data_IF_741772774675
#
_entry.id   IF_741772774675
#
_cell.length_a   1.000
_cell.length_b   1.000
_cell.length_c   1.000
_cell.angle_alpha   90.00
_cell.angle_beta   90.00
_cell.angle_gamma   90.00
#
_symmetry.space_group_name_H-M   'P 1'
#
loop_
_entity.id
_entity.type
_entity.pdbx_description
1 polymer ?
#
# COMPACT_ATOMS: atom_id res chain seq x y z
N UNK A 1 31.09 -2.26 -2.63
CA UNK A 1 29.25 -2.56 -2.67
C UNK A 1 28.92 -3.90 -3.49
N UNK A 2 28.57 -4.49 -3.40
CA UNK A 2 27.97 -5.76 -4.54
C UNK A 2 27.92 -4.84 -5.71
N UNK A 3 28.11 -5.70 -6.61
CA UNK A 3 28.40 -5.71 -8.04
C UNK A 3 26.67 -6.32 -8.33
N UNK A 4 25.77 -5.18 -8.79
CA UNK A 4 24.53 -5.77 -9.56
C UNK A 4 24.23 -6.15 -11.03
N UNK A 5 23.90 -6.99 -11.03
CA UNK A 5 23.51 -7.23 -12.77
C UNK A 5 22.21 -6.66 -13.31
N UNK A 6 22.71 -5.89 -14.57
CA UNK A 6 21.49 -5.66 -15.34
C UNK A 6 21.33 -6.44 -16.46
N UNK A 7 22.24 -7.07 -16.47
CA UNK A 7 21.97 -7.93 -18.22
C UNK A 7 21.36 -9.35 -18.35
N UNK A 8 21.00 -9.39 -20.01
CA UNK A 8 19.85 -10.41 -19.48
C UNK A 8 20.10 -11.84 -19.40
N UNK A 9 21.82 -12.11 -19.70
CA UNK A 9 22.69 -13.51 -20.01
C UNK A 9 23.83 -13.41 -18.92
N UNK A 10 23.90 -12.18 -18.40
CA UNK A 10 25.01 -12.22 -17.40
C UNK A 10 26.39 -11.74 -17.89
N UNK A 11 26.35 -10.99 -19.19
CA UNK A 11 27.18 -10.50 -19.50
C UNK A 11 28.03 -9.61 -18.93
N UNK A 12 27.01 -8.56 -18.33
CA UNK A 12 28.08 -8.00 -17.30
C UNK A 12 28.87 -8.43 -16.01
N UNK A 13 28.67 -9.51 -15.88
CA UNK A 13 29.41 -10.49 -14.35
C UNK A 13 30.40 -10.99 -14.73
N UNK A 14 30.24 -11.56 -16.15
CA UNK A 14 31.52 -12.43 -17.22
C UNK A 14 32.46 -11.17 -17.31
N UNK A 15 32.01 -9.91 -17.77
CA UNK A 15 33.03 -9.05 -17.82
C UNK A 15 33.69 -8.31 -16.65
N UNK A 16 33.00 -8.18 -15.86
CA UNK A 16 33.31 -7.82 -14.58
C UNK A 16 34.14 -8.32 -13.95
N UNK A 17 34.13 -9.92 -13.90
CA UNK A 17 35.23 -10.56 -13.25
C UNK A 17 36.57 -10.79 -14.20
N UNK A 18 36.76 -10.31 -15.55
CA UNK A 18 37.76 -10.82 -16.49
C UNK A 18 38.52 -9.28 -15.98
N UNK A 19 37.64 -7.78 -16.47
CA UNK A 19 38.40 -6.93 -16.26
C UNK A 19 38.10 -6.49 -14.17
N UNK A 20 38.52 -6.90 -13.09
CA UNK A 20 38.10 -6.80 -11.96
C UNK A 20 39.82 -5.66 -11.32
N UNK A 21 40.49 -6.36 -12.17
CA UNK A 21 41.64 -4.34 -12.02
C UNK A 21 41.72 -3.62 -12.68
N UNK A 22 40.91 -3.61 -13.46
CA UNK A 22 40.43 -1.96 -14.39
C UNK A 22 39.61 -1.06 -13.21
N UNK A 23 39.93 0.17 -13.00
CA UNK A 23 39.65 1.08 -12.39
C UNK A 23 39.35 2.05 -13.46
N UNK A 24 37.96 2.28 -13.62
CA UNK A 24 36.85 3.46 -14.61
C UNK A 24 37.37 2.98 -15.96
N UNK A 25 37.69 1.80 -16.83
CA UNK A 25 37.45 1.49 -17.68
C UNK A 25 35.99 2.33 -19.12
N UNK A 26 36.49 1.89 -20.42
CA UNK A 26 35.71 1.88 -21.30
C UNK A 26 35.15 1.54 -22.11
N UNK A 27 33.82 1.27 -22.68
CA UNK A 27 33.58 0.50 -23.51
C UNK A 27 32.87 1.22 -24.39
N UNK A 28 32.60 -0.08 -25.60
CA UNK A 28 31.63 0.02 -27.16
C UNK A 28 30.67 -0.82 -26.67
N UNK A 29 29.18 -0.17 -26.81
CA UNK A 29 28.18 -1.10 -27.00
C UNK A 29 27.23 -0.74 -28.19
N UNK A 30 27.71 -1.58 -29.43
CA UNK A 30 27.03 -1.41 -30.48
C UNK A 30 25.56 -2.61 -30.75
N UNK A 31 24.49 -2.13 -30.93
CA UNK A 31 22.94 -2.13 -30.79
C UNK A 31 23.21 -1.66 -28.85
N UNK A 32 22.92 -1.16 -28.35
CA UNK A 32 22.59 -0.58 -26.88
C UNK A 32 21.40 -0.65 -26.27
N UNK A 33 20.51 -0.28 -27.71
CA UNK A 33 19.09 -0.52 -26.81
C UNK A 33 18.54 0.39 -25.53
N UNK A 34 17.79 -0.49 -24.54
CA UNK A 34 17.64 0.23 -23.65
C UNK A 34 18.31 0.13 -22.39
N UNK A 35 18.73 1.41 -21.78
CA UNK A 35 19.65 2.02 -21.14
C UNK A 35 19.37 1.54 -19.25
N UNK A 36 18.18 0.46 -19.11
CA UNK A 36 18.05 0.27 -17.74
C UNK A 36 17.74 -1.54 -18.18
N UNK A 37 16.84 -2.19 -19.02
CA UNK A 37 16.77 -3.22 -19.38
C UNK A 37 17.35 -3.82 -20.09
N UNK A 38 17.68 -5.57 -19.47
CA UNK A 38 18.96 -5.96 -20.25
C UNK A 38 19.95 -5.17 -20.63
N UNK A 39 20.33 -4.11 -19.82
CA UNK A 39 21.73 -3.36 -20.26
C UNK A 39 22.63 -4.14 -19.56
N UNK A 40 23.81 -4.36 -20.54
CA UNK A 40 25.18 -5.05 -20.55
C UNK A 40 25.84 -3.89 -19.51
N UNK A 41 25.98 -2.57 -19.83
CA UNK A 41 26.17 -1.32 -19.82
C UNK A 41 26.59 -0.84 -18.45
N UNK A 42 25.07 -0.63 -17.60
CA UNK A 42 24.37 -0.26 -16.46
C UNK A 42 25.51 -0.27 -15.35
N UNK A 43 24.99 -1.37 -15.41
CA UNK A 43 26.77 -2.17 -13.94
C UNK A 43 28.08 -0.88 -13.99
N UNK A 44 28.93 -0.89 -15.18
CA UNK A 44 29.87 0.00 -15.54
C UNK A 44 29.98 1.38 -15.27
N UNK A 45 29.05 1.96 -15.59
CA UNK A 45 28.24 2.90 -15.38
C UNK A 45 27.91 3.61 -14.17
N UNK A 46 27.35 2.60 -13.08
CA UNK A 46 27.52 2.60 -11.95
C UNK A 46 28.50 2.73 -11.36
N UNK A 47 29.66 2.23 -11.69
CA UNK A 47 30.78 1.90 -11.08
C UNK A 47 31.92 3.08 -11.82
N UNK A 48 31.95 4.38 -12.43
CA UNK A 48 32.29 5.24 -13.07
C UNK A 48 33.07 4.76 -14.02
N UNK A 49 32.99 3.94 -14.76
CA UNK A 49 33.25 3.52 -16.48
C UNK A 49 32.78 4.43 -17.40
N UNK A 50 32.95 4.71 -18.08
CA UNK A 50 32.87 5.28 -19.48
C UNK A 50 32.15 4.64 -20.72
N UNK A 51 31.48 4.72 -21.38
CA UNK A 51 31.76 4.30 -22.82
C UNK A 51 30.56 5.31 -24.11
N UNK A 52 30.88 4.29 -25.24
CA UNK A 52 29.86 5.03 -26.22
C UNK A 52 28.70 3.54 -26.42
N UNK A 53 27.75 4.24 -27.11
CA UNK A 53 26.80 3.77 -27.42
C UNK A 53 26.10 3.84 -28.21
N UNK A 54 26.17 2.84 -29.48
CA UNK A 54 25.54 2.76 -31.10
C UNK A 54 24.13 2.03 -30.94
N UNK A 55 22.91 2.91 -31.60
CA UNK A 55 21.72 2.97 -31.45
C UNK A 55 21.13 3.47 -32.51
N UNK A 56 20.89 2.98 -33.72
CA UNK A 56 20.24 3.50 -34.99
C UNK A 56 18.80 4.39 -34.70
N UNK A 57 17.77 3.52 -33.36
CA UNK A 57 16.57 4.39 -33.37
C UNK A 57 16.50 5.30 -32.34
N UNK A 58 15.59 6.19 -32.70
CA UNK A 58 15.82 7.18 -32.43
C UNK A 58 14.99 7.23 -30.63
N UNK A 59 14.52 6.15 -30.17
CA UNK A 59 13.33 5.79 -29.51
C UNK A 59 14.40 5.48 -28.53
N UNK A 60 15.32 4.57 -28.51
CA UNK A 60 16.76 4.28 -27.60
C UNK A 60 17.49 5.15 -27.83
N UNK A 61 18.12 5.85 -28.52
CA UNK A 61 19.16 6.85 -28.59
C UNK A 61 18.95 8.11 -27.63
N UNK A 62 17.21 8.41 -27.75
CA UNK A 62 16.98 9.19 -27.10
C UNK A 62 17.16 9.19 -25.47
N UNK A 63 16.61 7.26 -25.04
CA UNK A 63 16.38 7.08 -24.08
C UNK A 63 17.94 6.92 -23.27
N UNK A 64 18.71 6.64 -24.21
CA UNK A 64 20.41 6.59 -23.56
C UNK A 64 20.85 7.80 -23.30
N UNK A 65 20.77 8.73 -23.94
CA UNK A 65 21.06 10.29 -23.48
C UNK A 65 19.90 10.73 -22.32
N UNK A 66 18.81 10.39 -21.94
CA UNK A 66 18.73 11.25 -21.00
C UNK A 66 18.96 9.77 -19.86
N UNK A 67 19.60 8.51 -19.66
CA UNK A 67 19.98 8.06 -18.69
C UNK A 67 21.59 8.48 -18.56
N UNK A 68 22.32 8.49 -19.64
CA UNK A 68 23.82 8.33 -19.69
C UNK A 68 24.08 10.29 -19.87
N UNK A 69 23.95 11.07 -19.42
CA UNK A 69 24.33 12.39 -20.32
C UNK A 69 25.60 12.98 -20.23
N UNK A 70 26.68 12.06 -19.91
CA UNK A 70 28.06 12.07 -19.50
C UNK A 70 28.46 11.07 -20.45
N UNK A 71 28.11 10.19 -21.59
CA UNK A 71 28.67 9.58 -22.33
C UNK A 71 28.28 9.67 -23.49
N UNK A 72 28.73 9.03 -24.78
CA UNK A 72 28.13 9.77 -26.03
C UNK A 72 27.61 8.79 -27.03
N UNK A 73 26.28 8.99 -27.71
CA UNK A 73 25.51 8.33 -28.03
C UNK A 73 25.77 8.46 -29.54
N UNK A 74 26.20 7.26 -30.34
CA UNK A 74 26.28 7.67 -31.88
C UNK A 74 24.85 6.42 -32.18
N UNK A 75 24.13 8.01 -32.89
CA UNK A 75 22.92 6.91 -33.84
C UNK A 75 22.73 6.85 -35.04
N UNK A 76 23.55 5.66 -35.32
CA UNK A 76 23.76 5.22 -36.71
C UNK A 76 23.94 3.85 -36.66
N UNK A 77 23.82 3.31 -37.72
CA UNK A 77 23.89 1.58 -37.81
C UNK A 77 25.30 1.71 -38.11
N UNK A 78 25.82 0.64 -37.77
CA UNK A 78 27.34 -0.08 -38.13
C UNK A 78 27.13 -0.81 -39.44
N UNK A 79 28.07 -0.34 -40.42
CA UNK A 79 28.00 -0.84 -41.57
C UNK A 79 29.12 -0.80 -42.82
N UNK A 80 29.24 -1.55 -43.84
CA UNK A 80 29.74 -0.44 -44.61
C UNK A 80 29.20 -0.78 -46.58
N UNK A 81 29.67 0.64 -46.55
CA UNK A 81 29.61 0.31 -48.64
C UNK A 81 28.19 1.17 -49.12
N UNK A 82 27.67 2.31 -47.46
CA UNK A 82 26.29 2.62 -48.00
C UNK A 82 26.04 4.11 -47.05
N UNK A 83 25.63 5.39 -47.31
CA UNK A 83 25.33 6.10 -45.92
C UNK A 83 24.39 6.18 -45.32
N UNK A 84 23.74 5.66 -45.58
CA UNK A 84 22.09 5.27 -45.25
C UNK A 84 21.44 3.67 -45.50
N UNK A 85 20.99 3.16 -44.62
CA UNK A 85 20.55 1.94 -44.96
C UNK A 85 18.56 1.92 -44.62
N UNK A 86 17.58 0.89 -45.04
CA UNK A 86 17.12 1.05 -44.87
C UNK A 86 16.11 0.08 -43.79
N UNK A 87 15.88 0.85 -42.53
CA UNK A 87 15.74 -0.06 -41.02
C UNK A 87 14.25 -0.47 -40.51
N UNK A 88 13.81 -1.53 -40.15
CA UNK A 88 12.84 -1.82 -39.73
C UNK A 88 12.75 -1.82 -38.23
N UNK A 89 11.72 -0.84 -37.79
CA UNK A 89 11.62 -0.32 -36.27
C UNK A 89 10.51 -0.97 -35.77
N UNK A 90 10.73 -1.93 -34.85
CA UNK A 90 9.35 -3.19 -33.90
C UNK A 90 10.00 -2.02 -33.00
N UNK A 91 9.14 -0.96 -32.44
CA UNK A 91 8.75 -0.69 -31.22
C UNK A 91 8.85 -1.29 -30.04
N UNK A 92 9.66 -1.24 -28.71
CA UNK A 92 9.59 -1.79 -27.45
C UNK A 92 9.93 -3.20 -27.44
N UNK A 93 10.82 -3.76 -28.77
CA UNK A 93 10.71 -5.24 -28.92
C UNK A 93 12.30 -5.28 -28.61
N UNK A 94 13.41 -4.88 -29.55
CA UNK A 94 14.91 -5.22 -29.38
C UNK A 94 15.02 -5.66 -30.98
N UNK A 95 14.27 -6.14 -31.48
CA UNK A 95 14.21 -6.96 -32.52
C UNK A 95 14.20 -5.97 -33.78
N UNK A 96 14.92 -4.71 -33.70
CA UNK A 96 14.91 -3.87 -35.14
C UNK A 96 16.29 -4.40 -35.68
N UNK A 97 15.84 -4.14 -37.19
CA UNK A 97 16.78 -5.42 -37.72
C UNK A 97 16.69 -4.54 -39.10
N UNK A 98 18.30 -4.37 -40.12
CA UNK A 98 17.55 -4.19 -42.06
C UNK A 98 17.64 -5.09 -42.40
N UNK A 99 17.30 -6.37 -41.69
CA UNK A 99 17.66 -7.98 -42.89
C UNK A 99 16.19 -7.71 -43.08
N UNK A 100 16.20 -7.89 -43.98
CA UNK A 100 14.76 -8.11 -45.10
C UNK A 100 13.92 -9.43 -44.36
N UNK A 101 14.72 -10.75 -44.49
CA UNK A 101 14.37 -11.89 -44.10
C UNK A 101 14.35 -12.41 -42.79
N UNK A 102 14.65 -11.28 -41.76
CA UNK A 102 14.57 -11.01 -40.37
C UNK A 102 13.33 -10.42 -40.37
N UNK A 103 12.88 -8.98 -40.74
CA UNK A 103 12.27 -8.48 -40.62
C UNK A 103 10.92 -9.19 -40.90
N UNK A 104 10.94 -10.22 -42.08
CA UNK A 104 9.38 -10.59 -42.55
C UNK A 104 9.16 -11.56 -41.83
N UNK A 105 10.13 -12.47 -40.64
CA UNK A 105 9.81 -13.36 -40.12
C UNK A 105 9.25 -12.59 -38.57
N UNK A 106 9.41 -11.79 -38.38
CA UNK A 106 8.75 -10.69 -37.33
C UNK A 106 7.38 -10.51 -37.84
N UNK A 107 7.27 -9.91 -38.90
CA UNK A 107 6.12 -9.70 -39.51
C UNK A 107 4.85 -10.81 -39.66
N UNK A 108 5.60 -11.77 -39.73
CA UNK A 108 5.01 -13.34 -40.89
C UNK A 108 4.42 -13.55 -38.29
N UNK A 109 5.38 -12.89 -37.60
CA UNK A 109 4.98 -13.18 -36.02
C UNK A 109 3.83 -12.58 -35.17
N UNK A 110 3.43 -11.88 -35.87
CA UNK A 110 2.51 -10.70 -35.75
C UNK A 110 2.77 -9.15 -34.92
N UNK A 111 4.22 -8.98 -35.04
CA UNK A 111 4.53 -7.16 -34.95
C UNK A 111 4.45 -6.89 -36.12
N UNK A 112 4.47 -5.68 -35.60
CA UNK A 112 4.53 -4.54 -36.39
C UNK A 112 5.64 -3.66 -36.50
N UNK A 113 6.36 -2.96 -37.87
CA UNK A 113 7.57 -2.39 -38.04
C UNK A 113 6.87 -0.61 -38.66
N UNK A 114 8.00 0.23 -37.72
CA UNK A 114 8.15 1.27 -38.59
C UNK A 114 9.24 1.44 -40.06
N UNK A 115 9.08 1.71 -40.46
CA UNK A 115 10.11 1.50 -41.88
C UNK A 115 10.78 3.00 -41.26
N UNK A 116 12.38 3.06 -41.74
CA UNK A 116 13.43 4.20 -41.24
C UNK A 116 13.72 4.04 -42.30
N UNK A 117 14.98 5.22 -42.09
CA UNK A 117 16.21 5.86 -43.27
C UNK A 117 17.15 5.98 -41.89
N UNK A 118 18.52 5.51 -41.60
CA UNK A 118 19.64 5.50 -40.62
C UNK A 118 20.31 5.42 -41.25
N UNK A 119 21.09 6.36 -40.64
CA UNK A 119 22.49 6.90 -40.78
C UNK A 119 23.59 5.86 -40.83
N UNK A 120 24.53 5.50 -42.03
CA UNK A 120 25.42 4.48 -41.19
C UNK A 120 27.15 4.43 -41.18
N UNK A 121 27.49 4.05 -40.76
CA UNK A 121 29.30 4.11 -40.03
C UNK A 121 29.88 3.17 -40.11
N UNK A 122 31.13 3.11 -40.69
CA UNK A 122 32.09 1.46 -40.61
C UNK A 122 32.97 1.43 -39.33
N UNK A 123 32.95 0.07 -38.89
CA UNK A 123 33.30 0.21 -37.26
C UNK A 123 34.69 0.30 -37.33
N UNK A 124 35.33 0.71 -38.10
CA UNK A 124 36.69 0.78 -38.73
C UNK A 124 36.80 2.79 -38.16
N UNK A 125 35.90 3.52 -38.91
CA UNK A 125 35.74 4.72 -38.39
C UNK A 125 35.04 5.02 -36.73
N UNK A 126 34.25 4.16 -36.13
CA UNK A 126 33.75 4.36 -35.31
C UNK A 126 35.20 4.04 -34.40
N UNK A 127 35.68 2.85 -34.66
CA UNK A 127 37.15 2.76 -33.55
C UNK A 127 38.23 3.69 -33.22
N UNK A 128 38.28 4.15 -34.90
CA UNK A 128 39.44 5.74 -34.53
C UNK A 128 38.72 6.46 -34.37
N UNK A 129 37.52 6.96 -34.17
CA UNK A 129 37.38 8.32 -33.47
C UNK A 129 37.36 8.08 -31.71
N UNK A 130 37.51 7.29 -31.73
CA UNK A 130 37.97 7.25 -29.90
C UNK A 130 39.19 6.27 -29.73
N UNK A 131 40.42 6.10 -31.24
CA UNK A 131 41.42 5.95 -30.61
C UNK A 131 42.46 6.10 -29.79
N UNK A 132 42.16 7.07 -28.83
CA UNK A 132 43.10 7.87 -28.24
C UNK A 132 42.37 7.06 -26.62
N UNK A 133 41.48 6.01 -26.66
CA UNK A 133 40.74 5.42 -25.54
C UNK A 133 41.59 4.28 -25.66
N UNK A 134 41.67 3.56 -24.39
CA UNK A 134 41.70 1.89 -24.24
C UNK A 134 40.42 1.40 -24.36
N UNK A 135 39.85 0.64 -25.06
CA UNK A 135 38.72 -0.24 -25.35
C UNK A 135 38.95 -1.29 -24.87
N UNK A 136 38.28 -1.49 -23.37
CA UNK A 136 37.97 -3.00 -22.15
C UNK A 136 37.46 -4.29 -22.79
N UNK A 137 36.13 -3.90 -23.35
CA UNK A 137 35.21 -4.43 -24.19
C UNK A 137 34.01 -4.05 -25.12
N UNK A 138 34.12 -4.58 -26.39
CA UNK A 138 32.99 -3.82 -27.30
C UNK A 138 32.15 -5.17 -27.46
N UNK A 139 30.68 -4.66 -27.24
CA UNK A 139 29.76 -5.78 -27.81
C UNK A 139 29.11 -5.56 -29.23
N UNK A 140 28.55 -6.23 -29.94
CA UNK A 140 27.81 -6.68 -31.13
C UNK A 140 26.87 -7.33 -30.66
N UNK A 141 25.27 -6.54 -31.09
CA UNK A 141 24.38 -7.48 -30.58
C UNK A 141 23.45 -6.36 -31.89
N UNK A 142 23.30 -6.67 -33.19
CA UNK A 142 22.38 -6.53 -34.16
C UNK A 142 21.27 -6.59 -34.92
N UNK A 143 20.85 -7.79 -34.26
CA UNK A 143 19.77 -8.49 -34.50
C UNK A 143 20.03 -9.06 -35.93
N UNK A 144 20.94 -10.08 -36.05
CA UNK A 144 21.76 -10.74 -37.41
C UNK A 144 22.17 -10.05 -38.37
N UNK A 145 22.78 -9.10 -37.94
CA UNK A 145 23.52 -8.13 -38.80
C UNK A 145 25.17 -8.61 -38.58
N UNK A 146 25.61 -9.41 -37.33
CA UNK A 146 27.06 -9.10 -36.64
C UNK A 146 28.00 -9.11 -37.77
N UNK A 147 27.85 -10.07 -38.45
CA UNK A 147 28.72 -9.99 -40.30
C UNK A 147 29.32 -8.99 -40.79
N UNK A 148 27.99 -8.02 -41.04
CA UNK A 148 28.17 -6.74 -41.93
C UNK A 148 29.02 -6.03 -40.81
N UNK A 149 28.36 -6.12 -39.46
CA UNK A 149 29.65 -5.02 -38.80
C UNK A 149 30.68 -5.14 -38.71
N UNK A 150 31.32 -6.96 -38.61
CA UNK A 150 32.64 -7.36 -38.62
C UNK A 150 33.58 -7.36 -39.90
N UNK A 151 32.45 -7.31 -40.77
CA UNK A 151 33.11 -6.93 -42.05
C UNK A 151 33.47 -5.80 -42.57
N UNK A 152 32.78 -4.80 -41.61
CA UNK A 152 33.68 -3.19 -41.46
C UNK A 152 34.41 -2.89 -41.04
N UNK A 153 34.93 -3.70 -40.72
CA UNK A 153 36.61 -3.79 -39.59
C UNK A 153 37.55 -4.11 -40.51
N UNK A 154 38.20 -3.20 -40.84
CA UNK A 154 38.90 -3.75 -42.11
C UNK A 154 40.31 -2.88 -41.86
N UNK A 155 40.54 -1.77 -41.91
CA UNK A 155 41.73 -1.25 -41.64
C UNK A 155 42.36 -0.62 -40.26
N UNK A 156 40.89 -0.62 -39.26
CA UNK A 156 41.42 -0.26 -38.15
C UNK A 156 42.52 -0.67 -37.18
N UNK A 157 43.69 -0.73 -36.82
CA UNK A 157 44.37 -1.23 -36.22
C UNK A 157 44.20 -1.40 -34.76
N UNK A 158 43.03 -0.81 -33.96
CA UNK A 158 42.44 -0.77 -32.68
C UNK A 158 42.12 -1.83 -32.46
N UNK A 159 41.97 -2.45 -31.06
CA UNK A 159 41.79 -4.05 -30.84
C UNK A 159 41.22 -4.35 -29.63
N UNK A 160 39.59 -3.82 -28.86
CA UNK A 160 39.21 -3.88 -27.95
C UNK A 160 39.40 -5.39 -27.16
N UNK A 161 39.75 -5.16 -25.54
CA UNK A 161 40.62 -6.34 -24.88
C UNK A 161 39.76 -7.61 -25.36
N UNK A 162 38.16 -7.08 -24.71
CA UNK A 162 37.21 -8.32 -25.17
C UNK A 162 35.82 -7.95 -26.04
N UNK A 163 35.39 -9.16 -26.93
CA UNK A 163 34.02 -8.90 -27.67
C UNK A 163 33.29 -9.84 -27.14
N UNK A 164 31.90 -9.46 -27.08
CA UNK A 164 30.89 -9.61 -26.64
C UNK A 164 30.15 -9.99 -28.15
N UNK A 165 29.85 -11.06 -28.80
CA UNK A 165 29.05 -11.10 -29.70
C UNK A 165 28.04 -11.86 -30.02
N UNK A 166 26.97 -11.42 -30.19
CA UNK A 166 25.37 -12.11 -30.04
C UNK A 166 25.88 -13.28 -31.37
N UNK A 167 25.16 -14.66 -31.30
CA UNK A 167 26.05 -15.50 -31.93
C UNK A 167 24.88 -16.78 -31.98
N UNK A 168 23.11 -16.21 -32.23
CA UNK A 168 22.10 -17.19 -32.48
C UNK A 168 21.21 -16.19 -33.22
N UNK A 169 20.74 -17.22 -34.21
CA UNK A 169 19.28 -16.10 -35.09
C UNK A 169 18.36 -15.63 -34.12
N UNK A 170 17.56 -14.47 -34.02
CA UNK A 170 17.00 -13.82 -33.61
C UNK A 170 16.00 -15.10 -32.69
N UNK A 171 15.54 -15.28 -31.61
CA UNK A 171 14.30 -15.61 -30.95
C UNK A 171 15.04 -17.27 -31.11
N UNK A 172 15.91 -17.72 -31.46
CA UNK A 172 16.75 -19.21 -31.88
C UNK A 172 17.77 -19.31 -30.91
N UNK A 173 18.31 -20.56 -31.01
CA UNK A 173 19.61 -21.15 -30.41
C UNK A 173 20.25 -22.01 -31.91
N UNK A 174 19.88 -21.47 -33.38
CA UNK A 174 20.30 -21.96 -34.18
C UNK A 174 21.77 -20.59 -34.16
N UNK A 175 23.13 -21.24 -34.46
CA UNK A 175 24.41 -20.50 -33.98
C UNK A 175 24.98 -20.23 -35.40
N UNK A 176 24.86 -18.69 -35.55
CA UNK A 176 25.42 -17.81 -36.64
C UNK A 176 27.12 -17.68 -36.59
N UNK A 177 27.67 -18.15 -35.70
CA UNK A 177 29.02 -17.83 -35.27
C UNK A 177 29.80 -18.19 -36.51
N UNK A 178 29.63 -19.20 -37.36
CA UNK A 178 30.30 -20.05 -38.63
C UNK A 178 30.37 -18.89 -39.93
N UNK A 179 29.50 -17.86 -39.81
CA UNK A 179 29.60 -16.60 -40.90
C UNK A 179 30.26 -15.65 -40.68
N UNK A 180 30.98 -15.45 -39.36
CA UNK A 180 32.05 -14.33 -39.04
C UNK A 180 33.06 -14.35 -38.03
N UNK A 181 33.51 -15.51 -37.75
CA UNK A 181 34.53 -15.85 -36.82
C UNK A 181 35.66 -15.72 -36.84
N UNK A 182 35.81 -16.71 -38.37
CA UNK A 182 37.29 -16.70 -39.06
C UNK A 182 37.66 -14.79 -39.12
N UNK A 183 37.12 -14.10 -39.17
CA UNK A 183 36.95 -13.09 -39.45
C UNK A 183 37.92 -12.05 -38.16
N UNK A 184 37.35 -12.31 -37.06
CA UNK A 184 37.47 -12.27 -35.78
C UNK A 184 39.12 -12.54 -35.05
N UNK A 185 39.26 -14.15 -35.57
CA UNK A 185 40.12 -14.72 -35.42
C UNK A 185 41.51 -14.18 -35.79
N UNK A 186 41.53 -13.92 -37.44
CA UNK A 186 42.57 -13.14 -37.96
C UNK A 186 42.95 -12.23 -37.44
N UNK A 187 42.55 -11.15 -36.34
CA UNK A 187 42.37 -10.20 -35.90
C UNK A 187 43.36 -10.48 -34.76
N UNK A 188 43.64 -11.44 -34.64
CA UNK A 188 44.36 -12.10 -32.88
C UNK A 188 43.20 -12.38 -31.39
N UNK A 189 42.00 -12.20 -32.33
CA UNK A 189 40.96 -12.79 -31.22
C UNK A 189 40.76 -14.11 -30.59
N UNK A 190 40.69 -14.56 -29.63
CA UNK A 190 40.63 -16.29 -29.39
C UNK A 190 39.78 -16.78 -28.50
N UNK A 191 39.05 -17.58 -29.29
CA UNK A 191 37.25 -17.77 -28.21
C UNK A 191 38.08 -18.23 -27.05
N UNK A 192 36.86 -17.85 -25.90
CA UNK A 192 37.04 -17.45 -24.58
C UNK A 192 35.83 -18.60 -23.93
N UNK A 193 34.39 -17.89 -24.09
CA UNK A 193 33.48 -18.83 -23.80
C UNK A 193 32.24 -18.76 -24.47
N UNK A 194 30.99 -19.43 -24.64
CA UNK A 194 29.76 -19.29 -24.82
C UNK A 194 28.56 -19.58 -23.67
N UNK A 195 27.74 -18.54 -23.49
CA UNK A 195 26.73 -18.46 -22.67
C UNK A 195 25.54 -18.91 -23.21
N UNK A 196 25.28 -19.54 -24.31
CA UNK A 196 23.90 -19.97 -24.98
C UNK A 196 23.49 -18.82 -26.26
N UNK A 197 23.86 -17.58 -25.81
CA UNK A 197 23.59 -16.76 -27.01
C UNK A 197 24.43 -15.99 -27.43
N UNK A 198 25.37 -15.27 -26.49
CA UNK A 198 26.68 -14.71 -27.18
C UNK A 198 27.95 -15.50 -26.78
N UNK A 199 28.99 -14.91 -27.74
CA UNK A 199 30.07 -15.71 -27.64
C UNK A 199 30.82 -14.42 -26.65
N UNK A 200 32.16 -14.98 -26.15
CA UNK A 200 32.99 -13.97 -25.79
C UNK A 200 34.55 -14.31 -26.46
N UNK A 201 35.11 -13.09 -26.71
CA UNK A 201 36.88 -13.35 -27.32
C UNK A 201 37.82 -12.71 -26.58
N UNK A 202 38.57 -12.98 -26.96
CA UNK A 202 39.97 -12.36 -26.08
C UNK A 202 40.74 -11.80 -26.71
N UNK A 203 41.10 -10.98 -26.94
CA UNK A 203 42.32 -10.51 -28.08
C UNK A 203 43.53 -11.05 -27.34
N UNK A 204 44.84 -11.74 -27.96
CA UNK A 204 45.49 -12.26 -28.11
C UNK A 204 47.04 -11.31 -26.57
N UNK A 205 46.78 -10.15 -27.15
CA UNK A 205 47.81 -9.14 -26.53
C UNK A 205 47.58 -8.96 -24.57
N UNK A 206 45.59 -9.70 -24.42
CA UNK A 206 45.38 -9.69 -23.22
C UNK A 206 44.90 -11.29 -23.13
N UNK A 207 45.78 -12.20 -23.41
CA UNK A 207 45.36 -13.57 -23.33
C UNK A 207 45.54 -14.08 -21.67
N UNK A 208 45.58 -13.24 -20.52
CA UNK A 208 45.52 -13.24 -19.32
C UNK A 208 44.10 -13.45 -18.60
N UNK A 209 43.45 -12.33 -19.72
CA UNK A 209 41.93 -12.51 -19.12
C UNK A 209 40.80 -14.08 -19.65
N UNK A 210 41.35 -14.80 -20.44
CA UNK A 210 40.77 -15.76 -20.46
C UNK A 210 40.68 -17.15 -19.70
N UNK A 211 41.40 -16.54 -18.17
CA UNK A 211 41.06 -17.67 -17.16
C UNK A 211 40.01 -17.11 -16.95
N UNK A 212 39.41 -16.33 -16.59
CA UNK A 212 38.12 -15.10 -15.86
C UNK A 212 37.36 -16.05 -16.57
N UNK A 213 37.05 -16.46 -17.96
CA UNK A 213 36.21 -17.30 -18.92
C UNK A 213 36.43 -19.10 -18.53
N UNK A 214 37.10 -19.52 -17.70
CA UNK A 214 36.95 -20.85 -17.60
C UNK A 214 35.46 -21.58 -16.92
N UNK A 215 34.56 -20.83 -16.65
CA UNK A 215 33.00 -21.19 -15.93
C UNK A 215 32.41 -20.33 -16.20
N UNK A 216 30.69 -20.48 -16.24
CA UNK A 216 29.62 -19.92 -16.49
C UNK A 216 30.04 -18.53 -14.88
N UNK A 217 29.12 -17.35 -14.79
CA UNK A 217 28.87 -16.91 -13.62
C UNK A 217 28.16 -17.94 -11.97
N UNK A 218 28.76 -18.05 -11.40
CA UNK A 218 28.45 -18.55 -10.51
C UNK A 218 28.89 -17.96 -8.73
N UNK A 219 28.50 -18.48 -7.57
CA UNK A 219 28.26 -17.95 -6.37
C UNK A 219 29.69 -17.26 -5.85
N UNK A 220 30.59 -17.66 -6.48
CA UNK A 220 31.95 -16.77 -6.44
C UNK A 220 32.16 -15.75 -6.60
N UNK A 221 31.38 -14.97 -7.54
CA UNK A 221 31.22 -13.68 -8.32
C UNK A 221 30.12 -12.57 -7.61
N UNK A 222 29.81 -13.25 -6.41
CA UNK A 222 28.66 -12.42 -6.00
C UNK A 222 27.53 -11.37 -6.14
N UNK A 223 27.74 -11.46 -7.46
CA UNK A 223 26.75 -10.22 -7.51
C UNK A 223 25.29 -10.33 -7.23
N UNK A 224 24.44 -9.24 -7.31
CA UNK A 224 22.74 -9.08 -7.16
C UNK A 224 22.21 -9.14 -8.19
N UNK A 225 20.62 -9.10 -8.29
CA UNK A 225 20.02 -9.16 -9.27
C UNK A 225 19.50 -7.71 -9.35
N UNK A 226 19.44 -7.04 -10.28
CA UNK A 226 19.16 -5.68 -10.40
C UNK A 226 17.15 -5.41 -10.54
N UNK A 227 16.86 -6.64 -11.47
CA UNK A 227 15.64 -6.68 -11.63
C UNK A 227 14.69 -6.26 -12.65
N UNK A 228 15.69 -5.44 -13.57
CA UNK A 228 15.51 -5.21 -14.79
C UNK A 228 15.79 -6.18 -15.83
N UNK A 229 16.48 -6.98 -15.67
CA UNK A 229 16.61 -8.00 -16.60
C UNK A 229 15.20 -8.67 -17.20
N UNK A 230 15.08 -9.19 -18.46
CA UNK A 230 14.12 -9.89 -18.98
C UNK A 230 14.03 -11.51 -18.57
N UNK A 231 15.05 -12.34 -18.24
CA UNK A 231 15.41 -13.56 -17.87
C UNK A 231 14.00 -14.47 -16.75
N UNK A 232 13.82 -15.35 -17.02
CA UNK A 232 13.01 -15.70 -15.85
C UNK A 232 13.01 -16.18 -14.20
N UNK A 233 14.26 -15.86 -13.97
CA UNK A 233 14.66 -15.45 -12.82
C UNK A 233 14.58 -13.89 -11.84
N UNK A 234 14.67 -13.11 -12.92
CA UNK A 234 14.07 -11.92 -12.50
C UNK A 234 12.56 -11.50 -12.03
N UNK A 235 11.91 -12.05 -13.58
CA UNK A 235 10.09 -12.63 -13.12
C UNK A 235 9.68 -12.56 -11.94
N UNK A 236 10.54 -13.72 -11.58
CA UNK A 236 9.94 -14.70 -10.28
C UNK A 236 10.08 -13.57 -9.11
N UNK A 237 11.52 -12.78 -8.76
CA UNK A 237 11.85 -11.63 -8.21
C UNK A 237 11.29 -10.78 -8.06
N UNK A 238 10.63 -9.99 -9.31
CA UNK A 238 9.74 -8.87 -9.75
C UNK A 238 8.25 -9.40 -9.15
N UNK A 239 7.94 -10.14 -9.40
CA UNK A 239 6.64 -10.90 -8.74
C UNK A 239 6.18 -10.94 -7.33
N UNK A 240 7.43 -11.34 -6.58
CA UNK A 240 7.57 -10.93 -5.21
C UNK A 240 7.81 -9.69 -4.19
N UNK A 241 8.35 -8.91 -5.24
CA UNK A 241 8.70 -7.06 -4.83
C UNK A 241 7.17 -6.80 -5.04
N UNK A 242 6.59 -7.10 -5.82
CA UNK A 242 5.02 -6.55 -6.15
C UNK A 242 4.48 -7.31 -5.08
N UNK A 243 3.98 -8.07 -4.67
CA UNK A 243 3.33 -9.13 -3.79
C UNK A 243 3.50 -8.41 -2.49
N UNK A 244 4.74 -8.16 -2.46
CA UNK A 244 5.15 -7.39 -0.79
C UNK A 244 4.80 -5.82 -1.02
N UNK A 245 4.72 -5.43 -1.96
CA UNK A 245 4.46 -3.77 -2.09
C UNK A 245 2.62 -3.67 -2.35
N UNK A 246 1.89 -4.87 -2.52
CA UNK A 246 0.34 -5.03 -2.40
C UNK A 246 -0.02 -4.74 -1.21
N UNK A 247 1.05 -5.88 -0.35
CA UNK A 247 0.13 -5.80 0.93
C UNK A 247 1.04 -5.19 1.60
N UNK A 248 1.85 -4.26 1.63
CA UNK A 248 2.27 -3.24 1.94
C UNK A 248 1.14 -1.86 2.10
N UNK A 249 0.62 -1.90 0.95
CA UNK A 249 -0.56 -1.07 0.52
C UNK A 249 -1.84 -1.01 0.81
N UNK A 250 -2.12 -2.88 0.98
CA UNK A 250 -3.28 -3.42 1.69
C UNK A 250 -3.11 -2.95 3.10
N UNK A 251 -2.34 -2.77 3.74
CA UNK A 251 -1.97 -2.95 5.20
C UNK A 251 -2.23 -1.25 5.39
N UNK A 252 -1.70 -0.11 4.71
CA UNK A 252 -1.89 1.15 4.89
C UNK A 252 -3.27 1.51 4.87
N UNK A 253 -3.83 0.82 3.87
CA UNK A 253 -5.41 1.17 3.36
C UNK A 253 -6.46 0.71 4.23
N UNK A 254 -6.12 -0.79 5.02
CA UNK A 254 -6.72 -0.90 6.18
C UNK A 254 -6.31 -0.11 7.45
N UNK A 255 -5.16 0.46 7.75
CA UNK A 255 -5.00 1.15 8.60
C UNK A 255 -5.94 2.71 8.81
N UNK A 256 -5.88 2.84 7.35
CA UNK A 256 -6.23 4.36 7.29
C UNK A 256 -8.12 3.86 7.12
N UNK A 257 -8.78 3.18 6.57
CA UNK A 257 -10.17 2.59 6.78
C UNK A 257 -10.58 2.39 8.58
N UNK A 258 -9.35 1.97 9.24
CA UNK A 258 -9.91 1.78 10.66
C UNK A 258 -9.70 3.40 10.88
N UNK A 259 -8.98 4.22 10.93
CA UNK A 259 -8.90 5.28 11.22
C UNK A 259 -10.05 6.24 11.17
N UNK A 260 -10.43 6.17 10.08
CA UNK A 260 -11.97 6.54 9.18
C UNK A 260 -13.07 5.97 10.00
N UNK A 261 -13.47 5.03 10.46
CA UNK A 261 -13.93 4.19 11.28
C UNK A 261 -13.87 5.20 12.57
N UNK A 262 -13.21 5.19 13.28
CA UNK A 262 -13.03 5.74 14.57
C UNK A 262 -13.37 7.34 14.44
N UNK A 263 -12.75 8.23 13.44
CA UNK A 263 -13.06 9.39 13.50
C UNK A 263 -14.67 9.69 13.45
N UNK A 264 -15.39 8.72 12.49
CA UNK A 264 -16.92 8.55 12.27
C UNK A 264 -17.34 8.49 13.41
N UNK A 265 -17.52 7.33 13.98
CA UNK A 265 -17.88 6.62 15.48
C UNK A 265 -17.88 7.73 15.93
N UNK A 266 -16.54 8.76 16.73
CA UNK A 266 -16.40 9.53 17.62
C UNK A 266 -17.03 10.89 17.05
N UNK A 267 -17.51 11.44 15.92
CA UNK A 267 -18.46 12.29 15.40
C UNK A 267 -19.57 11.80 15.53
N UNK A 268 -19.92 10.69 15.44
CA UNK A 268 -21.58 10.14 15.94
C UNK A 268 -21.38 10.31 17.26
N UNK A 269 -20.52 10.10 18.15
CA UNK A 269 -20.80 10.09 20.11
C UNK A 269 -21.04 11.65 19.96
N UNK A 270 -19.86 12.33 19.19
CA UNK A 270 -20.00 13.75 20.00
C UNK A 270 -21.49 14.48 19.46
N UNK A 271 -22.13 14.05 18.23
CA UNK A 271 -23.60 14.07 17.73
C UNK A 271 -24.93 13.89 18.46
N UNK A 272 -24.21 12.67 19.11
CA UNK A 272 -25.60 12.44 19.69
C UNK A 272 -25.16 13.30 21.11
N UNK A 273 -24.06 13.37 21.98
CA UNK A 273 -24.23 14.19 23.31
C UNK A 273 -24.74 15.60 23.18
N UNK A 274 -24.71 16.29 21.65
CA UNK A 274 -24.59 17.36 21.65
C UNK A 274 -26.48 17.18 21.40
N UNK A 275 -27.22 16.52 20.58
CA UNK A 275 -28.31 16.36 20.56
C UNK A 275 -28.95 16.17 22.37
N UNK A 276 -28.69 15.52 23.01
CA UNK A 276 -28.91 15.07 24.37
C UNK A 276 -28.83 16.33 25.13
N UNK A 277 -27.98 16.83 25.08
CA UNK A 277 -27.48 18.70 25.79
C UNK A 277 -28.84 19.23 25.49
N UNK A 278 -29.37 19.25 24.36
CA UNK A 278 -30.27 20.26 23.70
C UNK A 278 -31.63 19.83 23.89
N UNK A 279 -31.90 18.11 23.55
CA UNK A 279 -32.80 18.19 24.57
C UNK A 279 -33.52 17.88 26.63
N UNK A 280 -32.13 17.99 26.78
CA UNK A 280 -32.17 18.42 28.10
C UNK A 280 -32.90 19.62 28.49
N UNK A 281 -31.65 20.48 27.73
CA UNK A 281 -32.55 21.94 28.00
C UNK A 281 -33.60 22.31 27.50
N UNK A 282 -34.00 21.80 26.59
CA UNK A 282 -35.63 22.03 26.03
C UNK A 282 -36.24 21.61 27.30
N UNK A 283 -36.16 20.35 27.53
CA UNK A 283 -37.28 19.71 28.98
C UNK A 283 -36.99 20.57 30.00
N UNK A 284 -35.86 21.18 30.25
CA UNK A 284 -35.41 21.99 31.26
C UNK A 284 -36.40 23.42 31.14
N UNK A 285 -36.71 23.99 30.51
CA UNK A 285 -37.24 24.99 29.82
C UNK A 285 -38.68 24.73 29.66
N UNK A 286 -39.31 23.97 29.35
CA UNK A 286 -40.26 23.40 29.63
C UNK A 286 -41.01 23.35 31.22
N UNK A 287 -39.58 22.31 32.11
CA UNK A 287 -40.34 22.68 33.53
C UNK A 287 -40.10 24.04 34.16
N UNK A 288 -39.40 24.44 33.35
CA UNK A 288 -39.10 25.69 34.20
C UNK A 288 -40.52 27.02 33.77
N UNK A 289 -41.13 26.49 32.79
CA UNK A 289 -42.47 27.84 32.36
C UNK A 289 -43.41 26.98 33.51
N UNK A 290 -43.92 28.78 33.64
CA UNK A 290 -45.14 29.34 33.93
C UNK A 290 -46.34 28.50 34.37
N UNK A 291 -46.66 27.68 32.61
CA UNK A 291 -47.69 26.67 32.46
C UNK A 291 -47.40 25.27 33.08
N UNK A 292 -46.47 25.31 33.33
CA UNK A 292 -45.97 24.16 34.10
C UNK A 292 -46.38 23.80 35.10
N UNK A 293 -45.64 24.92 35.86
CA UNK A 293 -46.08 25.28 37.18
C UNK A 293 -47.28 25.18 37.23
N UNK A 294 -48.05 26.00 36.65
CA UNK A 294 -49.68 26.09 36.66
C UNK A 294 -50.36 24.98 36.86
N UNK A 295 -50.12 24.02 35.92
CA UNK A 295 -50.52 22.89 35.97
C UNK A 295 -50.32 21.62 36.85
N UNK A 296 -49.50 22.07 37.36
CA UNK A 296 -48.86 21.08 38.66
C UNK A 296 -50.20 20.14 39.68
N UNK A 297 -51.37 21.20 39.91
CA UNK A 297 -52.46 20.24 40.47
C UNK A 297 -53.21 19.73 39.46
N UNK A 298 -53.61 19.75 38.59
CA UNK A 298 -54.60 19.18 37.54
C UNK A 298 -53.49 17.61 37.23
N UNK A 299 -52.48 18.14 36.97
CA UNK A 299 -51.03 16.99 36.65
C UNK A 299 -51.53 15.81 38.35
N UNK A 300 -51.56 16.40 39.34
CA UNK A 300 -51.48 15.47 40.51
C UNK A 300 -52.97 14.69 40.45
N UNK A 301 -53.87 15.35 40.15
CA UNK A 301 -55.06 14.88 40.40
C UNK A 301 -55.57 14.03 39.22
N UNK A 302 -55.22 14.15 38.00
CA UNK A 302 -54.81 13.04 36.91
C UNK A 302 -53.81 12.03 37.03
N UNK A 303 -52.73 11.93 37.62
CA UNK A 303 -52.29 11.18 38.40
C UNK A 303 -52.76 10.22 39.62
N UNK A 304 -53.64 10.49 39.90
CA UNK A 304 -54.28 10.27 41.45
C UNK A 304 -55.36 9.46 40.92
N UNK A 305 -56.01 10.23 39.65
CA UNK A 305 -57.25 9.15 38.93
C UNK A 305 -56.51 7.57 38.02
N UNK A 306 -55.71 7.95 37.49
CA UNK A 306 -54.78 6.83 36.80
C UNK A 306 -54.47 5.86 38.30
N UNK A 307 -53.84 6.38 39.51
CA UNK A 307 -53.52 5.57 40.53
C UNK A 307 -54.73 4.93 41.17
N UNK A 308 -55.47 5.77 41.24
CA UNK A 308 -56.73 5.06 41.78
C UNK A 308 -57.49 3.84 40.85
N UNK A 309 -57.16 4.34 39.71
CA UNK A 309 -58.00 2.86 38.52
C UNK A 309 -57.16 1.88 38.53
N UNK A 310 -55.58 2.13 38.89
CA UNK A 310 -54.52 0.52 38.94
C UNK A 310 -55.06 0.52 40.08
N UNK A 311 -54.93 0.92 41.28
CA UNK A 311 -54.79 0.33 42.63
C UNK A 311 -56.04 0.20 43.38
N UNK A 312 -57.15 0.67 42.84
CA UNK A 312 -58.53 0.85 43.97
C UNK A 312 -58.62 1.83 44.62
N UNK A 313 -59.56 2.12 44.68
CA UNK A 313 -60.19 4.01 45.66
C UNK A 313 -59.46 3.01 47.04
N UNK A 314 -60.09 2.06 47.59
CA UNK A 314 -60.00 1.88 48.88
C UNK A 314 -58.51 1.43 49.74
N UNK A 315 -57.63 1.28 48.72
CA UNK A 315 -56.08 0.89 48.94
C UNK A 315 -55.49 2.28 48.89
N UNK A 316 -55.91 3.41 48.30
CA UNK A 316 -55.36 4.52 48.04
C UNK A 316 -55.68 5.60 49.28
N UNK A 317 -57.09 5.44 49.58
CA UNK A 317 -57.70 6.12 50.88
C UNK A 317 -56.97 5.95 52.07
N UNK A 318 -56.72 3.91 52.25
CA UNK A 318 -56.04 3.83 53.17
C UNK A 318 -54.50 4.62 53.36
N UNK A 319 -53.84 4.23 52.41
CA UNK A 319 -52.68 4.79 52.11
C UNK A 319 -52.83 6.49 52.56
N UNK A 320 -53.50 7.02 51.59
CA UNK A 320 -53.95 8.67 52.69
C UNK A 320 -54.12 8.48 53.69
N UNK A 321 -54.93 7.87 54.35
CA UNK A 321 -55.23 8.33 55.90
C UNK A 321 -53.77 7.77 56.81
N UNK A 322 -53.05 6.54 56.16
CA UNK A 322 -52.09 6.49 57.10
C UNK A 322 -50.69 7.70 57.03
N UNK A 323 -50.88 7.99 55.45
CA UNK A 323 -49.31 9.41 55.33
C UNK A 323 -50.27 10.64 56.10
N UNK A 324 -51.45 10.71 56.04
CA UNK A 324 -51.87 12.11 56.86
C UNK A 324 -51.69 11.89 58.90
N UNK A 325 -51.92 10.78 58.74
CA UNK A 325 -51.78 10.24 60.59
C UNK A 325 -50.38 10.25 60.54
N UNK A 326 -49.31 9.55 59.34
CA UNK A 326 -48.20 9.90 59.90
C UNK A 326 -47.60 11.46 60.07
N UNK A 327 -48.38 12.16 59.32
CA UNK A 327 -47.74 13.99 59.21
C UNK A 327 -48.11 14.43 60.86
N UNK A 328 -49.48 14.20 60.71
CA UNK A 328 -50.63 14.56 62.60
C UNK A 328 -49.32 13.83 63.13
N UNK A 329 -48.71 13.02 63.72
CA UNK A 329 -48.29 12.33 64.34
C UNK A 329 -46.95 12.77 64.78
N UNK A 330 -46.17 12.93 63.60
CA UNK A 330 -44.90 13.61 63.51
C UNK A 330 -45.07 15.15 64.29
N UNK A 331 -46.01 15.90 63.77
CA UNK A 331 -46.46 17.71 64.66
C UNK A 331 -46.62 17.43 65.69
N UNK A 332 -47.25 16.16 66.09
CA UNK A 332 -47.80 15.82 67.71
C UNK A 332 -46.72 15.55 68.61
N UNK A 333 -45.79 14.59 67.81
CA UNK A 333 -44.35 14.42 68.58
C UNK A 333 -43.62 15.47 68.93
N UNK A 334 -42.92 16.48 68.03
CA UNK A 334 -42.71 17.59 67.57
C UNK A 334 -43.30 18.19 68.97
N UNK A 335 -44.50 18.44 68.99
CA UNK A 335 -45.29 19.37 70.03
C UNK A 335 -45.26 18.63 71.52
N UNK A 336 -45.15 17.81 71.61
CA UNK A 336 -44.83 17.40 72.83
C UNK A 336 -43.41 16.87 73.28
N UNK A 337 -42.17 16.75 72.43
CA UNK A 337 -40.80 16.58 72.50
C UNK A 337 -40.74 18.25 73.03
N UNK A 338 -41.28 19.69 72.34
CA UNK A 338 -41.26 20.89 72.74
C UNK A 338 -41.53 21.06 74.04
N UNK A 339 -42.59 20.67 74.63
CA UNK A 339 -43.12 21.02 76.35
C UNK A 339 -43.49 19.42 77.35
N UNK A 340 -41.44 19.40 78.00
CA UNK A 340 -41.89 17.88 78.86
C UNK A 340 -42.60 17.87 79.84
N UNK A 341 -43.24 18.93 80.40
CA UNK A 341 -44.05 18.79 81.40
C UNK A 341 -45.35 18.40 81.44
N UNK A 342 -46.30 19.05 79.95
CA UNK A 342 -47.39 18.86 79.97
C UNK A 342 -47.00 16.79 79.16
N UNK A 343 -46.22 16.34 78.58
CA UNK A 343 -46.17 15.17 77.95
C UNK A 343 -46.02 13.94 79.22
N UNK A 344 -45.80 14.40 80.51
CA UNK A 344 -45.61 13.62 81.92
C UNK A 344 -46.87 13.19 82.45
N UNK A 345 -47.83 14.57 81.93
CA UNK A 345 -49.20 14.74 82.65
C UNK A 345 -50.08 14.31 82.01
N UNK A 346 -49.92 13.78 80.72
CA UNK A 346 -50.81 13.22 79.72
C UNK A 346 -50.39 11.24 79.76
N UNK A 347 -48.90 11.27 80.09
CA UNK A 347 -48.61 10.13 80.05
C UNK A 347 -49.40 8.98 81.31
N UNK A 348 -49.26 10.03 82.22
CA UNK A 348 -50.08 9.25 83.80
C UNK A 348 -51.86 9.68 83.82
N UNK A 349 -52.15 10.40 82.97
CA UNK A 349 -54.15 10.27 82.32
C UNK A 349 -53.68 8.90 81.74
N UNK A 350 -52.93 8.79 80.86
CA UNK A 350 -52.86 7.79 80.00
C UNK A 350 -52.78 6.30 80.79
N UNK A 351 -52.18 5.99 81.66
CA UNK A 351 -51.53 4.93 82.17
C UNK A 351 -52.66 4.90 83.61
N UNK A 352 -53.86 5.77 84.13
CA UNK A 352 -54.90 5.92 84.75
C UNK A 352 -56.22 4.97 84.64
N UNK A 353 -56.28 5.50 82.83
CA UNK A 353 -57.11 4.88 82.28
C UNK A 353 -56.62 3.74 81.51
N UNK A 354 -55.08 2.87 82.11
CA UNK A 354 -55.69 1.77 81.46
C UNK A 354 -54.90 1.55 80.13
N UNK A 355 -55.11 2.52 79.63
CA UNK A 355 -55.07 2.68 77.97
C UNK A 355 -53.27 2.70 77.31
N UNK A 356 -52.88 3.21 77.92
CA UNK A 356 -50.98 4.00 77.78
C UNK A 356 -50.69 2.94 77.35
N UNK A 357 -50.72 1.34 77.48
CA UNK A 357 -50.41 0.06 76.16
C UNK A 357 -50.49 -0.06 75.36
N UNK A 358 -51.60 0.50 75.10
CA UNK A 358 -52.60 -0.10 73.49
C UNK A 358 -51.58 1.29 72.56
N UNK A 359 -51.75 2.75 73.28
CA UNK A 359 -51.44 3.88 72.50
C UNK A 359 -49.98 3.56 72.43
N UNK A 360 -48.94 3.36 73.19
CA UNK A 360 -47.78 3.61 73.04
C UNK A 360 -47.27 1.79 72.11
N UNK A 361 -47.85 1.18 71.94
CA UNK A 361 -47.76 -0.16 70.71
C UNK A 361 -48.32 0.46 69.30
N UNK A 362 -49.25 0.88 69.48
CA UNK A 362 -49.54 1.54 68.16
C UNK A 362 -48.73 2.81 67.45
N UNK A 363 -48.02 3.55 68.45
CA UNK A 363 -47.42 4.73 68.01
C UNK A 363 -45.70 4.26 67.63
N UNK A 364 -45.36 2.73 68.02
CA UNK A 364 -44.55 1.74 67.98
C UNK A 364 -44.29 1.05 66.76
N UNK A 365 -45.66 0.95 66.18
CA UNK A 365 -46.21 -0.02 64.99
C UNK A 365 -45.63 0.88 63.96
N UNK A 366 -45.96 2.45 64.12
CA UNK A 366 -46.48 3.10 63.13
C UNK A 366 -44.92 3.46 62.89
N UNK A 367 -43.66 3.59 64.01
CA UNK A 367 -42.45 4.50 63.41
C UNK A 367 -41.58 3.06 63.27
N UNK A 368 -42.04 1.66 62.95
CA UNK A 368 -41.23 1.11 62.76
C UNK A 368 -41.04 0.70 60.57
N UNK A 369 -42.67 1.17 60.53
CA UNK A 369 -42.77 1.18 58.86
C UNK A 369 -42.47 2.79 58.43
N UNK A 370 -41.87 3.37 59.07
CA UNK A 370 -40.84 4.43 58.25
C UNK A 370 -39.89 4.32 57.56
N UNK A 371 -39.53 2.93 58.04
CA UNK A 371 -37.65 2.89 57.28
C UNK A 371 -38.23 1.54 56.31
N UNK A 372 -38.83 2.18 55.20
CA UNK A 372 -38.63 1.09 54.54
C UNK A 372 -38.09 1.39 52.84
N UNK A 373 -36.37 1.62 52.60
CA UNK A 373 -35.98 1.90 51.45
C UNK A 373 -36.93 1.49 50.32
N UNK A 374 -37.73 2.52 49.61
CA UNK A 374 -38.18 2.03 48.36
C UNK A 374 -36.88 1.55 47.39
N UNK A 375 -36.49 0.21 47.16
CA UNK A 375 -36.10 -0.20 45.97
C UNK A 375 -37.23 0.11 44.73
N UNK A 376 -36.45 1.12 44.12
CA UNK A 376 -37.09 1.09 42.53
C UNK A 376 -37.75 -0.16 41.45
N UNK A 377 -38.92 -0.63 41.91
CA UNK A 377 -39.59 -1.46 40.57
C UNK A 377 -39.03 -1.58 39.66
N UNK A 378 -39.03 -1.90 38.91
CA UNK A 378 -38.65 -2.25 36.83
C UNK A 378 -39.99 -1.60 36.52
N UNK A 379 -39.53 -0.61 35.71
CA UNK A 379 -40.94 -0.08 34.81
C UNK A 379 -41.47 -0.80 33.88
N UNK A 380 -42.73 -1.06 34.85
CA UNK A 380 -44.08 -2.01 33.79
C UNK A 380 -44.67 -1.28 32.21
N UNK A 381 -44.22 -1.30 31.72
CA UNK A 381 -45.14 -1.04 30.64
C UNK A 381 -46.97 -0.63 30.48
N UNK A 382 -47.13 -1.02 31.32
CA UNK A 382 -49.06 -1.06 31.91
C UNK A 382 -48.94 0.38 32.67
N UNK A 383 -48.25 1.29 33.08
CA UNK A 383 -48.54 2.27 33.81
C UNK A 383 -48.34 3.35 32.63
N UNK A 384 -47.94 3.05 31.86
CA UNK A 384 -48.41 4.35 30.31
C UNK A 384 -49.76 4.10 30.00
N UNK A 385 -50.24 5.71 29.63
CA UNK A 385 -50.95 5.95 29.14
C UNK A 385 -51.56 5.30 27.41
N UNK A 386 -52.42 5.99 26.72
CA UNK A 386 -52.55 5.07 25.74
C UNK A 386 -51.86 5.59 24.40
N UNK A 387 -51.41 7.27 24.58
CA UNK A 387 -50.60 7.44 23.95
C UNK A 387 -48.99 7.70 24.39
N UNK A 388 -49.02 7.35 25.45
CA UNK A 388 -47.56 6.72 25.93
C UNK A 388 -47.21 5.84 25.45
N UNK A 389 -48.08 5.10 25.39
CA UNK A 389 -47.50 3.29 25.28
C UNK A 389 -47.49 3.64 23.66
N UNK A 390 -48.23 4.61 22.40
CA UNK A 390 -47.83 4.26 21.19
C UNK A 390 -46.14 5.17 20.66
N UNK A 391 -46.06 6.05 21.69
CA UNK A 391 -44.93 6.45 21.31
C UNK A 391 -43.66 5.49 22.13
N UNK A 392 -44.12 4.74 22.84
CA UNK A 392 -42.89 4.18 23.81
C UNK A 392 -42.89 3.02 22.45
N UNK A 393 -43.84 2.26 21.68
CA UNK A 393 -43.70 1.33 20.65
C UNK A 393 -43.35 2.10 19.76
N UNK A 394 -43.26 3.34 19.41
CA UNK A 394 -42.24 3.81 18.04
C UNK A 394 -41.39 4.04 18.29
N UNK A 395 -40.94 4.49 19.54
CA UNK A 395 -39.66 4.15 20.08
C UNK A 395 -38.70 2.96 19.82
N UNK A 396 -38.96 1.95 20.51
CA UNK A 396 -38.57 0.79 20.66
C UNK A 396 -38.69 0.16 19.22
N UNK A 397 -39.25 0.27 18.11
CA UNK A 397 -39.44 -0.25 17.13
C UNK A 397 -38.22 0.80 16.13
N UNK A 398 -37.97 2.12 16.50
CA UNK A 398 -37.15 3.22 15.85
C UNK A 398 -36.08 2.77 16.21
N UNK A 399 -35.81 2.37 17.50
CA UNK A 399 -34.58 1.67 17.60
C UNK A 399 -34.03 0.20 17.72
N UNK A 400 -34.92 -0.52 17.23
CA UNK A 400 -35.00 -1.80 16.61
C UNK A 400 -34.46 -1.71 14.90
N UNK A 401 -35.10 -0.79 14.05
CA UNK A 401 -34.48 -0.44 13.32
C UNK A 401 -33.27 -0.11 13.09
N UNK A 402 -32.67 0.44 13.65
CA UNK A 402 -31.29 1.48 13.30
C UNK A 402 -30.68 0.42 14.13
N UNK A 403 -30.91 -0.80 14.57
CA UNK A 403 -29.95 -2.34 15.36
C UNK A 403 -30.00 -2.85 14.40
N UNK A 404 -30.56 -2.92 12.95
CA UNK A 404 -30.49 -3.70 11.65
C UNK A 404 -30.27 -3.34 10.81
N UNK A 405 -29.04 -2.14 10.75
CA UNK A 405 -28.42 -1.49 9.58
C UNK A 405 -27.04 -1.63 9.99
N UNK A 406 -26.22 -1.99 10.63
CA UNK A 406 -24.74 -2.15 11.21
C UNK A 406 -24.44 -3.57 10.45
#
# INVERSE_FOLDING_TARGET
MSFVSYAQNFEDVMLWRALSGVSKGFYIDIGAQDPIHDSVSLAFYEHDWRGVHVEPTEQYSSKLRAARPDEVIEQVAIGSGVESLEFYEFTDTGLSTSDDAIARMHLDSGYQAIHRVVPVMSLDTLLEKYRERTINWMKIDVEGLEKNVIESWVESPIRPWILVIESTLPMSQEQTHGDWENLILAKGYRFAYFDGLNRFYVHEAHSELLEAFNCPPNVFDRFVLGGKASHSFHQLVQSRVLQAQAESLRSESLRASEEARRISEEERRISEETLRKSVEAELAAVYASKSWYLTKPLRWVVSQVHLVRKHGLMIRLKSFVKSMLGFLLRRVSLFFSARPALRSKCIGILKAIGIYGGVRDVVFRLSKNAVVKRAKAPFSEQHLTGRGRNIYRQLKQSAARNGEGQ
#
